data_IF_459356147004
#
_entry.id   IF_459356147004
#
_cell.length_a   1.000
_cell.length_b   1.000
_cell.length_c   1.000
_cell.angle_alpha   90.00
_cell.angle_beta   90.00
_cell.angle_gamma   90.00
#
_symmetry.space_group_name_H-M   'P 1'
#
loop_
_entity.id
_entity.type
_entity.pdbx_description
1 polymer ?
#
# COMPACT_ATOMS: atom_id res chain seq x y z
N UNK A 1 4.92 -0.87 -21.05
CA UNK A 1 3.75 -0.42 -20.74
C UNK A 1 3.84 -0.34 -19.06
N UNK A 2 4.93 -1.14 -18.65
CA UNK A 2 5.34 -1.18 -16.65
C UNK A 2 5.35 0.29 -16.30
N UNK A 3 6.38 0.91 -17.32
CA UNK A 3 7.16 2.49 -17.38
C UNK A 3 6.00 3.54 -17.80
N UNK A 4 4.95 2.82 -18.16
CA UNK A 4 3.57 3.87 -19.02
C UNK A 4 2.73 4.16 -17.63
N UNK A 5 2.91 3.21 -16.31
CA UNK A 5 1.79 3.02 -15.40
C UNK A 5 1.77 4.43 -14.68
N UNK A 6 0.62 5.08 -14.65
CA UNK A 6 0.01 5.94 -13.88
C UNK A 6 0.86 5.86 -11.89
N UNK A 7 0.78 4.50 -11.37
CA UNK A 7 1.01 3.88 -9.92
C UNK A 7 1.47 2.70 -10.65
N UNK A 8 2.67 2.15 -9.51
CA UNK A 8 3.31 0.69 -9.12
C UNK A 8 2.73 0.27 -8.10
N UNK A 9 1.72 -0.63 -7.83
CA UNK A 9 1.72 -1.12 -6.37
C UNK A 9 2.54 -3.01 -6.60
N UNK A 10 2.86 -3.28 -5.16
CA UNK A 10 3.94 -4.28 -4.85
C UNK A 10 3.62 -5.18 -3.70
N UNK A 11 2.90 -6.18 -3.66
CA UNK A 11 2.64 -6.88 -2.68
C UNK A 11 3.50 -8.53 -2.48
N UNK A 12 3.78 -8.90 -1.31
CA UNK A 12 4.13 -9.88 -1.17
C UNK A 12 3.13 -11.10 -1.06
N UNK A 13 3.03 -12.29 -1.81
CA UNK A 13 1.97 -13.53 -1.29
C UNK A 13 3.12 -14.40 -0.90
N UNK A 14 2.45 -15.40 0.83
CA UNK A 14 3.50 -15.88 1.19
C UNK A 14 2.79 -17.70 1.47
N UNK A 15 1.84 -17.88 1.02
CA UNK A 15 1.03 -19.41 1.01
C UNK A 15 1.21 -19.74 -0.30
N UNK A 16 1.22 -18.71 -1.63
CA UNK A 16 1.30 -18.91 -3.30
C UNK A 16 2.61 -18.97 -3.62
N UNK A 17 3.57 -19.71 -2.93
CA UNK A 17 5.46 -19.88 -3.38
C UNK A 17 5.52 -20.72 -3.13
N UNK A 18 6.49 -21.40 -4.12
CA UNK A 18 7.32 -22.76 -3.37
C UNK A 18 8.03 -22.85 -2.18
N UNK A 19 8.08 -23.85 -1.39
CA UNK A 19 8.83 -24.00 0.22
C UNK A 19 9.79 -23.53 0.21
N UNK A 20 10.94 -23.04 -0.90
CA UNK A 20 12.17 -22.50 -0.79
C UNK A 20 12.29 -21.26 -0.57
N UNK A 21 10.93 -20.68 -0.73
CA UNK A 21 11.09 -19.11 -0.71
C UNK A 21 10.58 -18.71 0.32
N UNK A 22 10.86 -17.16 0.47
CA UNK A 22 10.30 -16.74 1.78
C UNK A 22 8.82 -16.19 0.98
N UNK A 23 8.60 -15.44 -0.01
CA UNK A 23 7.38 -15.18 -0.82
C UNK A 23 7.70 -14.96 -2.73
N UNK A 24 6.44 -14.43 -3.06
CA UNK A 24 6.66 -14.47 -4.37
C UNK A 24 5.74 -12.76 -4.36
N UNK A 25 6.82 -11.82 -4.58
CA UNK A 25 6.37 -10.53 -4.61
C UNK A 25 6.20 -10.05 -6.15
N UNK A 26 5.01 -9.71 -5.84
CA UNK A 26 4.43 -9.10 -6.97
C UNK A 26 4.67 -7.62 -7.36
N UNK A 27 4.88 -7.05 -8.73
CA UNK A 27 4.64 -5.48 -9.24
C UNK A 27 3.96 -5.65 -10.21
N UNK A 28 2.47 -4.79 -9.93
CA UNK A 28 1.90 -4.71 -11.09
C UNK A 28 1.60 -3.29 -11.41
N UNK A 29 1.44 -2.61 -12.55
CA UNK A 29 1.04 -1.54 -12.86
C UNK A 29 -0.83 -0.97 -12.98
N UNK A 30 -1.05 0.39 -12.89
CA UNK A 30 -2.37 0.69 -12.88
C UNK A 30 -2.03 1.58 -13.94
N UNK A 31 -2.63 0.85 -15.52
CA UNK A 31 -2.29 1.61 -16.79
C UNK A 31 -4.00 1.74 -16.99
N UNK A 32 -4.34 3.09 -17.72
CA UNK A 32 -6.03 3.57 -17.82
C UNK A 32 -7.15 3.06 -16.89
N UNK A 33 -6.76 3.23 -15.51
CA UNK A 33 -7.68 2.43 -15.03
C UNK A 33 -7.76 1.22 -14.32
N UNK A 34 -6.56 0.27 -15.06
CA UNK A 34 -6.12 -0.86 -14.16
C UNK A 34 -5.57 -1.28 -13.79
N UNK A 35 -5.46 -2.60 -13.09
CA UNK A 35 -3.81 -2.69 -12.38
C UNK A 35 -3.54 -4.08 -12.92
N UNK A 36 -2.01 -4.46 -13.56
CA UNK A 36 -2.38 -5.83 -14.33
C UNK A 36 -0.67 -5.73 -13.56
N UNK A 37 -0.90 -7.19 -13.12
CA UNK A 37 0.96 -7.88 -12.82
C UNK A 37 1.74 -7.94 -13.83
N UNK A 38 3.24 -7.34 -13.89
CA UNK A 38 3.96 -7.37 -14.99
C UNK A 38 5.10 -7.99 -14.50
N UNK A 39 5.67 -8.56 -12.99
CA UNK A 39 6.51 -8.72 -12.64
C UNK A 39 6.07 -9.66 -11.13
N UNK A 40 6.77 -11.51 -11.27
CA UNK A 40 6.66 -11.92 -10.69
C UNK A 40 8.19 -11.95 -9.60
N UNK A 41 8.82 -12.38 -8.54
CA UNK A 41 10.13 -11.94 -7.95
C UNK A 41 9.84 -13.18 -6.81
N UNK A 42 10.39 -14.44 -7.10
CA UNK A 42 11.25 -15.24 -6.13
C UNK A 42 12.00 -14.64 -5.22
N UNK A 43 11.78 -14.56 -4.25
CA UNK A 43 12.69 -14.61 -3.22
C UNK A 43 12.98 -15.54 -1.85
N UNK A 44 14.17 -15.55 -1.37
CA UNK A 44 14.36 -16.39 -0.74
C UNK A 44 14.12 -16.31 0.44
N UNK A 45 14.68 -14.58 0.61
CA UNK A 45 14.55 -13.58 1.77
C UNK A 45 13.97 -12.10 1.45
N UNK A 46 12.99 -11.32 2.78
CA UNK A 46 13.03 -10.52 2.50
C UNK A 46 14.00 -9.60 3.32
N UNK A 47 14.77 -8.84 2.45
CA UNK A 47 16.13 -8.00 2.93
C UNK A 47 15.71 -7.02 2.08
N UNK A 48 16.68 -6.06 1.84
CA UNK A 48 17.14 -4.28 1.56
C UNK A 48 17.45 -4.31 0.30
N UNK A 49 18.82 -5.27 0.19
CA UNK A 49 19.60 -5.59 -0.72
C UNK A 49 18.64 -6.66 -1.78
N UNK A 50 17.75 -6.94 -1.39
CA UNK A 50 16.90 -7.93 -2.40
C UNK A 50 16.10 -7.48 -3.23
N UNK A 51 15.45 -6.40 -2.24
CA UNK A 51 14.65 -5.88 -3.13
C UNK A 51 15.33 -4.63 -4.09
N UNK A 52 16.31 -4.23 -3.91
CA UNK A 52 17.30 -3.49 -4.52
C UNK A 52 17.63 -4.12 -5.45
N UNK A 53 18.02 -5.33 -5.81
CA UNK A 53 18.49 -6.59 -6.48
C UNK A 53 16.93 -6.37 -7.69
N UNK A 54 15.92 -6.50 -7.18
CA UNK A 54 14.87 -6.29 -7.97
C UNK A 54 14.17 -5.16 -8.53
N UNK A 55 14.27 -4.24 -7.91
CA UNK A 55 14.24 -2.48 -8.58
C UNK A 55 15.39 -2.60 -9.74
N UNK A 56 16.29 -2.75 -9.35
CA UNK A 56 17.48 -2.10 -10.34
C UNK A 56 17.59 -3.74 -11.70
N UNK A 57 17.09 -4.34 -11.45
CA UNK A 57 16.84 -5.62 -12.47
C UNK A 57 15.97 -4.61 -13.65
N UNK A 58 14.56 -4.60 -12.97
CA UNK A 58 13.29 -3.76 -13.48
C UNK A 58 14.31 -2.06 -14.52
N UNK A 59 14.70 -1.51 -13.64
CA UNK A 59 15.30 -0.28 -14.37
C UNK A 59 16.70 -0.78 -15.43
N UNK A 60 17.35 -1.91 -15.15
CA UNK A 60 18.16 -2.49 -16.65
C UNK A 60 17.28 -2.73 -17.87
N UNK A 61 16.12 -3.67 -17.06
CA UNK A 61 15.31 -4.16 -18.45
C UNK A 61 14.38 -2.60 -19.12
N UNK A 62 14.19 -1.33 -18.42
CA UNK A 62 13.74 -0.27 -19.09
C UNK A 62 14.40 0.38 -19.77
N UNK A 63 15.63 0.36 -19.44
CA UNK A 63 17.02 0.86 -20.53
C UNK A 63 17.04 0.29 -21.49
N UNK A 64 16.92 -1.20 -21.41
CA UNK A 64 17.39 -2.11 -22.77
C UNK A 64 16.40 -2.19 -23.69
N UNK A 65 14.98 -1.72 -23.31
CA UNK A 65 13.82 -1.55 -24.25
C UNK A 65 13.37 0.07 -24.51
N UNK A 66 13.95 1.19 -24.22
CA UNK A 66 14.00 2.16 -24.50
C UNK A 66 13.15 3.15 -23.38
N UNK A 67 12.65 2.32 -22.30
CA UNK A 67 11.82 2.81 -21.54
C UNK A 67 12.46 3.46 -20.55
N UNK A 68 11.74 4.03 -19.35
CA UNK A 68 12.50 4.59 -18.21
C UNK A 68 12.41 4.39 -16.92
N UNK A 69 12.69 3.56 -15.88
CA UNK A 69 11.88 3.06 -14.53
C UNK A 69 11.59 3.89 -13.16
N UNK A 70 11.05 4.96 -13.71
CA UNK A 70 10.70 6.39 -12.85
C UNK A 70 9.14 6.37 -12.52
N UNK A 71 9.21 5.92 -11.64
CA UNK A 71 7.75 5.93 -11.15
C UNK A 71 6.78 6.83 -10.80
N UNK A 72 6.10 7.21 -10.74
CA UNK A 72 5.48 9.18 -10.15
C UNK A 72 4.89 8.42 -8.71
N UNK A 73 3.90 7.33 -8.91
CA UNK A 73 3.37 6.69 -7.52
C UNK A 73 4.07 5.20 -7.32
N UNK A 74 3.79 5.03 -6.01
CA UNK A 74 3.95 3.53 -5.43
C UNK A 74 3.37 2.86 -4.46
N UNK A 75 2.64 2.50 -4.22
CA UNK A 75 1.94 1.94 -3.43
C UNK A 75 2.40 0.61 -2.94
N UNK A 76 2.84 0.43 -1.93
CA UNK A 76 3.62 -0.33 -0.95
C UNK A 76 3.37 -0.68 0.24
N UNK A 77 3.11 -2.28 1.00
CA UNK A 77 3.00 -2.57 2.23
C UNK A 77 4.18 -1.99 3.48
N UNK A 78 4.04 -1.65 4.61
CA UNK A 78 5.08 -0.99 5.43
C UNK A 78 5.80 -1.68 5.52
N UNK A 79 6.57 -2.74 4.37
CA UNK A 79 7.71 -3.25 4.84
C UNK A 79 9.07 -2.23 4.84
N UNK A 80 10.40 -1.64 5.62
CA UNK A 80 10.99 -0.97 5.73
C UNK A 80 11.94 -1.22 4.67
N UNK A 81 12.08 -2.65 4.21
CA UNK A 81 13.37 -3.04 3.67
C UNK A 81 13.35 -2.95 2.08
N UNK A 82 11.71 -3.28 2.06
CA UNK A 82 11.05 -3.14 0.60
C UNK A 82 11.08 -0.93 0.40
N UNK A 83 10.35 -0.17 1.36
CA UNK A 83 10.44 1.16 1.01
C UNK A 83 11.96 1.93 1.09
N UNK A 84 13.13 1.17 1.98
CA UNK A 84 14.28 1.90 1.90
C UNK A 84 14.83 1.57 0.23
N UNK A 85 14.56 0.33 -0.12
CA UNK A 85 15.12 -0.58 -1.17
C UNK A 85 14.79 0.29 -2.52
N UNK A 86 13.53 0.70 -2.92
CA UNK A 86 13.09 1.99 -3.80
C UNK A 86 13.26 3.04 -3.67
N UNK A 87 13.36 3.54 -2.52
CA UNK A 87 14.05 4.68 -2.42
C UNK A 87 15.64 5.32 -2.87
N UNK A 88 16.08 4.06 -2.37
CA UNK A 88 17.50 4.20 -2.86
C UNK A 88 17.65 4.11 -4.35
N UNK A 89 16.86 3.09 -4.88
CA UNK A 89 17.41 2.47 -6.60
C UNK A 89 16.83 4.28 -7.38
N UNK A 90 15.66 4.75 -6.85
CA UNK A 90 15.42 5.81 -7.74
C UNK A 90 16.02 7.40 -6.99
N UNK A 91 16.52 7.22 -5.83
CA UNK A 91 17.17 8.22 -5.69
C UNK A 91 18.72 8.31 -6.19
N UNK A 92 18.87 7.19 -6.23
CA UNK A 92 20.84 6.82 -7.43
C UNK A 92 20.60 7.61 -8.32
N UNK A 93 19.32 7.79 -9.20
CA UNK A 93 19.46 8.61 -10.47
C UNK A 93 19.45 10.37 -10.20
N UNK A 94 19.13 10.90 -9.28
CA UNK A 94 19.00 12.27 -9.01
C UNK A 94 20.38 12.83 -8.68
N UNK A 95 21.01 12.67 -9.42
CA UNK A 95 22.85 14.00 -9.23
C UNK A 95 21.56 14.85 -8.31
N UNK A 96 22.07 15.02 -7.15
CA UNK A 96 21.87 15.98 -5.91
C UNK A 96 21.98 17.30 -6.53
N UNK A 97 21.22 17.92 -7.15
CA UNK A 97 20.94 19.31 -6.99
C UNK A 97 19.86 19.99 -5.97
N UNK A 98 20.43 20.34 -5.00
CA UNK A 98 19.58 20.72 -3.75
C UNK A 98 19.46 22.08 -4.59
N UNK A 99 17.84 22.35 -4.79
CA UNK A 99 17.50 23.44 -4.93
C UNK A 99 16.47 23.24 -4.11
N UNK A 100 16.38 23.87 -2.38
CA UNK A 100 15.14 24.21 -1.44
C UNK A 100 14.00 25.19 -1.96
N UNK A 101 15.02 25.51 -2.92
CA UNK A 101 13.68 26.76 -2.83
C UNK A 101 11.99 26.79 -4.02
N UNK A 102 12.61 25.50 -4.44
CA UNK A 102 11.36 25.20 -5.76
C UNK A 102 10.59 23.69 -5.57
N UNK A 103 9.64 23.71 -4.84
CA UNK A 103 9.36 22.08 -3.81
C UNK A 103 8.75 21.39 -5.33
N UNK A 104 9.66 21.45 -6.10
CA UNK A 104 9.26 20.35 -7.22
C UNK A 104 10.07 19.46 -7.81
N UNK A 105 10.70 18.34 -6.62
CA UNK A 105 11.15 17.22 -7.57
C UNK A 105 10.46 16.70 -8.27
N UNK A 106 10.93 15.57 -9.27
CA UNK A 106 10.33 14.23 -9.83
C UNK A 106 10.44 13.08 -9.02
N UNK A 107 10.42 14.00 -7.44
CA UNK A 107 10.47 12.78 -6.37
C UNK A 107 9.08 11.34 -6.68
N UNK A 108 9.54 9.91 -6.79
CA UNK A 108 8.34 9.19 -6.49
C UNK A 108 7.57 9.59 -4.85
N UNK A 109 6.72 9.28 -5.08
CA UNK A 109 5.45 9.05 -3.94
C UNK A 109 5.25 8.04 -3.31
N UNK A 110 5.49 7.78 -2.39
CA UNK A 110 5.77 6.49 -1.72
C UNK A 110 4.20 6.23 -0.85
N UNK A 111 3.73 5.55 -1.07
CA UNK A 111 2.24 5.16 -0.21
C UNK A 111 2.18 4.02 0.45
N UNK A 112 2.23 4.23 1.66
CA UNK A 112 1.97 2.92 2.31
C UNK A 112 0.30 2.58 1.83
N UNK A 113 0.03 0.91 2.13
CA UNK A 113 -1.04 0.44 1.83
C UNK A 113 -2.24 0.80 2.68
N UNK A 114 -3.60 1.58 2.54
CA UNK A 114 -4.54 1.74 3.52
C UNK A 114 -4.67 0.65 3.68
N UNK A 115 -5.11 -0.61 3.18
CA UNK A 115 -5.79 -1.83 3.59
C UNK A 115 -4.55 -2.46 4.83
N UNK A 116 -3.66 -2.34 4.66
CA UNK A 116 -2.55 -2.90 5.60
C UNK A 116 -2.13 -2.48 6.76
N UNK A 117 -2.42 -0.76 6.58
CA UNK A 117 -2.59 -0.26 7.98
C UNK A 117 -3.76 -0.19 8.88
N UNK A 118 -5.08 -0.13 7.90
CA UNK A 118 -6.42 -0.46 9.19
C UNK A 118 -6.17 -1.72 9.34
N UNK A 119 -5.81 -2.84 8.70
CA UNK A 119 -5.40 -4.36 9.68
C UNK A 119 -4.47 -4.57 10.21
N UNK A 120 -3.24 -3.12 10.80
CA UNK A 120 -2.44 -3.59 11.68
C UNK A 120 -2.80 -2.83 12.71
N UNK A 121 -3.58 -1.75 12.92
CA UNK A 121 -4.51 -1.49 13.84
C UNK A 121 -5.46 -2.63 14.28
N UNK A 122 -6.28 -3.05 13.58
CA UNK A 122 -7.33 -4.29 13.77
C UNK A 122 -6.64 -5.46 14.51
N UNK A 123 -5.30 -6.24 14.18
CA UNK A 123 -4.74 -6.87 14.85
C UNK A 123 -4.36 -6.32 15.82
N UNK A 124 -3.78 -5.18 16.35
CA UNK A 124 -3.29 -4.50 17.54
C UNK A 124 -4.65 -4.60 18.45
N UNK A 125 -5.71 -3.80 18.36
CA UNK A 125 -6.89 -3.58 18.88
C UNK A 125 -7.27 -5.33 19.15
N UNK A 126 -7.06 -6.59 17.75
CA UNK A 126 -7.22 -7.82 18.88
C UNK A 126 -6.41 -8.32 20.06
N UNK A 127 -4.72 -8.05 19.56
CA UNK A 127 -3.76 -8.37 20.36
C UNK A 127 -3.62 -7.65 21.80
N UNK A 128 -4.55 -6.88 21.95
CA UNK A 128 -4.19 -6.08 23.29
C UNK A 128 -5.59 -6.34 24.14
N UNK A 129 -6.64 -7.18 23.59
CA UNK A 129 -8.15 -7.56 24.21
C UNK A 129 -8.94 -6.05 24.22
N UNK A 130 -8.89 -5.61 23.21
CA UNK A 130 -9.98 -4.32 22.52
C UNK A 130 -11.18 -4.75 21.92
N UNK A 131 -10.89 -6.23 20.92
CA UNK A 131 -12.05 -6.99 20.45
C UNK A 131 -13.14 -6.50 20.79
N UNK A 132 -13.46 -7.23 21.67
CA UNK A 132 -14.97 -7.17 22.69
C UNK A 132 -15.72 -5.81 22.34
N UNK A 133 -14.81 -4.84 22.81
CA UNK A 133 -14.72 -3.13 22.90
C UNK A 133 -15.17 -2.99 21.56
N UNK A 134 -14.27 -2.60 21.00
CA UNK A 134 -14.60 -2.73 19.26
C UNK A 134 -15.84 -2.78 18.42
N UNK A 135 -16.51 -3.89 19.26
CA UNK A 135 -17.64 -4.39 18.60
C UNK A 135 -19.09 -4.40 18.98
N UNK A 136 -18.59 -4.27 20.60
CA UNK A 136 -19.81 -4.40 21.21
C UNK A 136 -20.19 -2.27 21.36
N UNK A 137 -18.95 -1.76 21.73
CA UNK A 137 -19.19 -0.40 22.30
C UNK A 137 -19.45 0.74 21.23
N UNK A 138 -20.21 1.14 20.74
CA UNK A 138 -20.38 2.42 19.69
C UNK A 138 -19.32 3.26 19.82
N UNK A 139 -19.15 4.26 20.87
CA UNK A 139 -18.24 5.40 21.14
C UNK A 139 -16.53 4.60 20.69
N UNK A 140 -16.25 3.62 21.46
CA UNK A 140 -15.10 2.78 21.37
C UNK A 140 -14.78 2.30 19.98
N UNK A 141 -15.81 1.80 18.91
CA UNK A 141 -15.83 1.45 17.76
C UNK A 141 -15.47 2.66 17.04
N UNK A 142 -16.46 4.07 16.93
CA UNK A 142 -16.17 5.07 16.41
C UNK A 142 -14.88 5.88 16.50
N UNK A 143 -14.38 5.34 17.78
CA UNK A 143 -13.07 6.34 18.19
C UNK A 143 -11.41 5.62 17.38
N UNK A 144 -12.05 4.19 17.56
CA UNK A 144 -10.97 3.22 17.17
C UNK A 144 -10.81 3.65 15.95
N UNK A 145 -12.17 3.49 14.88
CA UNK A 145 -12.21 3.49 13.24
C UNK A 145 -11.60 4.76 12.93
N UNK A 146 -11.78 5.96 14.11
CA UNK A 146 -11.38 7.13 13.29
C UNK A 146 -9.77 6.90 13.16
N UNK A 147 -9.21 5.90 13.91
CA UNK A 147 -7.37 6.55 13.82
C UNK A 147 -7.09 5.79 12.27
N UNK A 148 -8.24 4.66 12.50
CA UNK A 148 -8.21 3.89 10.48
C UNK A 148 -8.39 4.88 9.83
N UNK A 149 -8.77 6.07 9.72
CA UNK A 149 -9.64 7.03 8.66
C UNK A 149 -8.51 7.98 8.61
N UNK A 150 -7.25 8.57 9.75
CA UNK A 150 -6.32 9.39 9.76
C UNK A 150 -5.77 9.26 8.41
N UNK A 151 -5.35 8.36 7.92
CA UNK A 151 -4.68 8.32 6.36
C UNK A 151 -5.19 9.33 5.27
N UNK A 152 -6.51 9.63 5.40
CA UNK A 152 -7.86 10.10 4.53
C UNK A 152 -7.68 11.33 4.68
N UNK A 153 -6.87 11.60 5.28
CA UNK A 153 -7.61 13.23 6.36
C UNK A 153 -6.52 14.14 5.37
N UNK A 154 -6.62 15.30 5.37
CA UNK A 154 -5.98 16.30 4.43
C UNK A 154 -4.37 15.94 5.35
N UNK A 155 -3.83 16.62 4.73
CA UNK A 155 -1.94 16.71 5.11
C UNK A 155 -2.03 17.46 6.23
N UNK A 156 -2.55 19.01 5.91
CA UNK A 156 -2.49 20.04 6.58
C UNK A 156 -3.62 20.06 8.17
N UNK A 157 -4.97 18.67 8.29
CA UNK A 157 -5.15 18.46 9.41
C UNK A 157 -4.92 17.43 10.04
N UNK A 158 -3.81 16.39 9.85
CA UNK A 158 -3.61 15.65 10.29
C UNK A 158 -2.88 15.98 11.78
N UNK A 159 -2.12 16.53 11.91
CA UNK A 159 -1.43 16.78 13.33
C UNK A 159 -2.49 17.41 14.29
N UNK A 160 -3.44 17.70 13.95
CA UNK A 160 -4.83 18.36 15.01
C UNK A 160 -5.62 17.45 15.02
N UNK A 161 -5.77 16.36 13.88
CA UNK A 161 -6.66 15.28 14.37
C UNK A 161 -6.09 14.20 15.16
N UNK A 162 -4.63 13.75 14.69
CA UNK A 162 -4.33 13.21 15.84
C UNK A 162 -4.21 13.45 17.39
N UNK A 163 -4.01 14.87 17.68
CA UNK A 163 -4.33 14.90 18.63
C UNK A 163 -5.71 15.18 19.97
N UNK A 164 -6.75 15.16 18.70
CA UNK A 164 -7.78 15.40 19.42
C UNK A 164 -8.14 14.03 19.49
N UNK A 165 -8.01 13.21 18.90
CA UNK A 165 -8.17 11.63 18.94
C UNK A 165 -7.27 11.08 20.36
N UNK A 166 -6.02 11.29 20.49
CA UNK A 166 -5.39 10.91 21.79
C UNK A 166 -5.95 11.68 22.87
N UNK A 167 -6.18 12.90 22.99
CA UNK A 167 -6.41 13.55 23.90
C UNK A 167 -7.85 13.39 24.51
N UNK A 168 -8.90 12.86 23.80
CA UNK A 168 -10.60 12.33 23.53
C UNK A 168 -10.30 11.07 23.52
N UNK A 169 -9.87 10.17 24.75
CA UNK A 169 -10.44 8.69 25.08
C UNK A 169 -12.01 8.50 24.95
N UNK A 170 -12.69 7.80 24.31
CA UNK A 170 -14.59 7.24 24.78
C UNK A 170 -14.54 7.19 26.65
N UNK A 171 -13.36 6.53 26.86
CA UNK A 171 -13.27 6.06 28.59
C UNK A 171 -11.95 6.22 29.00
N UNK A 172 -11.65 6.51 30.63
CA UNK A 172 -10.56 5.90 31.11
C UNK A 172 -10.54 4.46 30.99
N UNK A 173 -9.43 4.21 30.66
CA UNK A 173 -9.47 2.78 30.48
C UNK A 173 -7.69 2.08 30.00
N UNK A 174 -7.27 1.18 30.68
CA UNK A 174 -5.90 1.04 29.98
C UNK A 174 -5.78 0.37 28.98
N UNK A 175 -7.30 -0.52 28.65
CA UNK A 175 -6.63 -0.68 26.89
C UNK A 175 -6.28 -0.17 25.82
N UNK A 176 -7.01 1.26 26.72
CA UNK A 176 -7.22 1.91 25.07
C UNK A 176 -6.00 3.29 25.40
N UNK A 177 -5.63 3.36 26.62
CA UNK A 177 -4.10 4.13 26.30
C UNK A 177 -2.79 2.94 26.07
N UNK A 178 -2.98 1.71 26.10
CA UNK A 178 -1.92 0.76 25.57
C UNK A 178 -2.37 0.94 23.86
N UNK A 179 -3.39 1.22 23.35
CA UNK A 179 -3.60 1.53 22.53
C UNK A 179 -3.14 2.75 21.59
N UNK A 180 -3.21 3.68 22.42
CA UNK A 180 -2.83 5.02 21.57
C UNK A 180 -1.22 5.04 21.87
N UNK A 181 -0.71 4.15 22.78
CA UNK A 181 0.82 4.22 23.12
C UNK A 181 1.26 3.56 21.98
N UNK A 182 0.77 2.65 21.67
CA UNK A 182 0.78 1.72 20.49
C UNK A 182 0.74 2.29 19.23
N UNK A 183 -0.10 3.48 19.06
CA UNK A 183 -0.53 4.25 18.06
C UNK A 183 0.89 5.52 17.66
N UNK A 184 1.25 6.07 18.92
CA UNK A 184 2.17 7.00 18.75
C UNK A 184 3.66 6.06 18.31
N UNK A 185 4.03 4.95 19.38
CA UNK A 185 5.12 4.83 19.10
C UNK A 185 4.82 4.06 17.28
N UNK A 186 4.15 3.21 16.62
CA UNK A 186 4.45 2.97 16.00
C UNK A 186 4.00 4.16 14.27
N UNK A 187 3.18 4.77 14.66
CA UNK A 187 2.39 5.46 13.48
C UNK A 187 3.13 6.86 13.68
N UNK A 188 3.48 7.28 14.78
CA UNK A 188 3.67 8.68 15.00
C UNK A 188 5.11 8.82 14.53
N UNK A 189 6.28 8.06 15.72
CA UNK A 189 7.96 7.80 15.93
C UNK A 189 8.21 7.12 14.67
N UNK A 190 7.84 5.81 14.58
CA UNK A 190 8.66 5.05 13.52
C UNK A 190 8.16 5.06 12.24
N UNK A 191 7.01 5.37 11.89
CA UNK A 191 6.86 4.64 10.50
C UNK A 191 6.41 6.80 10.21
N UNK A 192 6.73 7.42 9.77
CA UNK A 192 6.92 8.88 8.96
C UNK A 192 5.33 8.71 8.08
N UNK A 193 4.50 10.04 8.92
CA UNK A 193 3.28 10.15 8.49
C UNK A 193 2.95 10.65 6.52
N UNK A 194 4.19 11.08 6.20
CA UNK A 194 4.31 10.98 4.64
C UNK A 194 3.88 9.39 3.89
N UNK A 195 4.35 8.26 4.68
CA UNK A 195 3.78 7.60 3.81
C UNK A 195 2.62 6.67 3.95
N UNK A 196 1.98 6.71 5.15
CA UNK A 196 0.88 6.74 5.56
C UNK A 196 -0.78 7.58 5.70
N UNK A 197 -0.37 8.81 5.36
CA UNK A 197 -1.56 9.78 5.54
C UNK A 197 -1.39 10.26 3.47
N UNK A 198 -2.26 9.41 3.30
CA UNK A 198 -2.14 9.40 1.72
C UNK A 198 -3.57 10.32 1.66
N UNK A 199 -4.27 11.26 2.29
CA UNK A 199 -5.31 12.01 1.78
C UNK A 199 -6.65 11.60 0.77
N UNK A 200 -7.08 12.64 0.39
CA UNK A 200 -8.74 12.26 0.14
C UNK A 200 -8.82 10.92 -1.54
N UNK A 201 -7.98 11.93 -2.15
CA UNK A 201 -7.91 11.58 -3.97
C UNK A 201 -7.37 10.32 -4.05
N UNK A 202 -6.42 9.60 -3.31
CA UNK A 202 -5.72 8.82 -3.92
C UNK A 202 -6.47 7.50 -4.08
N UNK A 203 -5.29 6.39 -4.56
CA UNK A 203 -5.95 4.88 -4.97
C UNK A 203 -6.22 4.49 -3.20
N UNK A 204 -7.57 3.92 -3.01
CA UNK A 204 -7.60 3.93 -1.72
C UNK A 204 -7.52 2.25 -1.08
N UNK A 205 -8.16 1.32 -2.60
CA UNK A 205 -8.02 0.16 -2.01
C UNK A 205 -7.07 -1.06 -2.95
N UNK A 206 -6.81 -1.63 -2.76
CA UNK A 206 -6.05 -2.79 -3.00
C UNK A 206 -6.47 -3.74 -3.15
N UNK A 207 -7.77 -3.72 -3.29
CA UNK A 207 -8.95 -4.59 -4.00
C UNK A 207 -8.02 -5.57 -5.27
N UNK A 208 -7.60 -4.94 -6.40
CA UNK A 208 -7.16 -4.98 -7.49
C UNK A 208 -5.71 -6.28 -7.29
N UNK A 209 -4.84 -5.78 -5.76
CA UNK A 209 -4.31 -6.67 -6.21
C UNK A 209 -4.07 -7.94 -5.10
N UNK A 210 -4.99 -7.62 -3.82
CA UNK A 210 -5.78 -8.57 -3.25
C UNK A 210 -6.60 -9.67 -4.11
N UNK A 211 -7.36 -9.11 -5.13
CA UNK A 211 -7.95 -10.08 -5.86
C UNK A 211 -7.23 -10.94 -6.54
N UNK A 212 -5.84 -10.43 -7.41
CA UNK A 212 -5.10 -11.07 -7.90
C UNK A 212 -4.06 -11.71 -7.10
N UNK A 213 -4.14 -11.72 -5.92
CA UNK A 213 -3.29 -12.92 -4.89
C UNK A 213 -4.41 -13.74 -4.61
N UNK A 214 -5.77 -13.75 -4.32
CA UNK A 214 -6.66 -14.49 -4.47
C UNK A 214 -6.67 -15.60 -5.44
N UNK A 215 -6.71 -14.87 -6.76
CA UNK A 215 -6.43 -15.42 -7.98
C UNK A 215 -5.60 -16.67 -8.22
N UNK A 216 -3.94 -16.51 -8.09
CA UNK A 216 -2.80 -16.55 -7.47
C UNK A 216 -2.72 -17.85 -6.89
N UNK A 217 -4.12 -17.64 -5.53
CA UNK A 217 -3.60 -19.09 -4.65
C UNK A 217 -4.55 -19.85 -5.09
N UNK A 218 -6.22 -19.32 -5.52
CA UNK A 218 -7.00 -20.66 -5.81
C UNK A 218 -6.10 -21.27 -7.38
N UNK A 219 -5.35 -20.26 -8.29
CA UNK A 219 -4.91 -21.26 -9.66
C UNK A 219 -3.46 -22.46 -9.00
N UNK A 220 -2.75 -21.66 -8.37
CA UNK A 220 -1.44 -22.42 -7.55
C UNK A 220 -1.75 -23.31 -6.25
N UNK A 221 -2.63 -22.99 -5.48
CA UNK A 221 -2.54 -23.96 -4.22
C UNK A 221 -1.51 -23.28 -3.30
N UNK A 222 -1.66 -23.92 -2.40
CA UNK A 222 -0.52 -23.72 -1.43
C UNK A 222 0.77 -24.56 -1.76
N UNK A 223 2.14 -23.73 -1.81
CA UNK A 223 3.27 -24.16 -1.54
C UNK A 223 3.30 -24.94 -3.03
N UNK A 224 3.25 -24.45 -4.48
CA UNK A 224 3.59 -25.69 -4.92
C UNK A 224 4.64 -25.86 -5.35
N UNK A 225 5.32 -27.13 -6.52
CA UNK A 225 6.28 -27.40 -6.49
C UNK A 225 7.11 -26.30 -7.80
N UNK A 226 8.21 -26.07 -7.21
CA UNK A 226 8.91 -24.77 -8.23
C UNK A 226 8.84 -25.26 -9.70
N UNK A 227 8.45 -26.14 -10.30
CA UNK A 227 8.65 -26.96 -11.75
C UNK A 227 6.94 -26.44 -12.21
N UNK A 228 5.71 -26.92 -10.94
CA UNK A 228 4.50 -26.57 -11.92
C UNK A 228 4.03 -24.92 -11.17
N UNK A 229 4.89 -24.28 -10.33
CA UNK A 229 5.07 -22.37 -10.19
C UNK A 229 5.49 -22.03 -11.65
N UNK A 230 6.60 -22.36 -11.91
CA UNK A 230 7.00 -21.80 -13.54
C UNK A 230 6.20 -22.30 -14.81
N UNK A 231 5.86 -23.25 -14.65
CA UNK A 231 4.81 -23.33 -15.75
C UNK A 231 3.43 -22.87 -15.49
N UNK A 232 2.50 -22.50 -14.46
CA UNK A 232 1.87 -22.03 -14.09
C UNK A 232 1.76 -20.11 -14.17
N UNK A 233 3.15 -19.17 -14.11
CA UNK A 233 3.49 -18.49 -14.20
C UNK A 233 3.89 -17.89 -15.71
N UNK A 234 4.26 -19.06 -17.01
CA UNK A 234 4.03 -19.04 -18.19
C UNK A 234 2.46 -18.50 -18.58
N UNK A 235 1.22 -18.90 -18.09
CA UNK A 235 0.19 -18.99 -18.40
C UNK A 235 -0.38 -17.70 -18.10
N UNK A 236 0.15 -17.32 -16.71
CA UNK A 236 -0.37 -15.77 -16.21
C UNK A 236 0.44 -15.09 -16.94
N UNK A 237 1.64 -15.15 -17.49
CA UNK A 237 2.31 -14.01 -18.33
C UNK A 237 1.77 -14.09 -20.17
N UNK A 238 1.18 -15.17 -20.38
CA UNK A 238 0.45 -15.44 -21.70
C UNK A 238 -1.17 -14.42 -21.80
N UNK A 239 -1.43 -14.49 -20.29
CA UNK A 239 -2.84 -13.83 -19.62
C UNK A 239 -2.87 -12.28 -19.75
N UNK A 240 -1.75 -11.77 -19.58
CA UNK A 240 -1.12 -10.81 -19.14
C UNK A 240 -1.22 -10.06 -20.46
N UNK A 241 -0.24 -10.21 -21.77
CA UNK A 241 0.26 -10.18 -22.50
C UNK A 241 -1.29 -10.06 -23.53
N UNK A 242 -1.78 -10.68 -23.89
CA UNK A 242 -3.13 -10.93 -24.25
C UNK A 242 -4.01 -9.20 -24.09
N UNK A 243 -4.12 -9.10 -22.20
CA UNK A 243 -4.76 -8.10 -21.59
C UNK A 243 -3.98 -7.11 -22.46
N UNK A 244 -2.84 -6.54 -22.18
CA UNK A 244 -1.95 -5.77 -22.19
C UNK A 244 -2.28 -5.10 -24.28
N UNK A 245 -2.62 -6.22 -24.89
CA UNK A 245 -2.55 -6.45 -26.46
C UNK A 245 -4.77 -5.36 -26.21
N UNK A 246 -5.08 -6.01 -25.66
CA UNK A 246 -7.03 -5.61 -25.84
C UNK A 246 -6.47 -4.23 -25.23
N UNK A 247 -5.85 -3.98 -24.19
CA UNK A 247 -5.85 -2.09 -23.61
C UNK A 247 -5.43 -1.35 -24.46
N UNK A 248 -4.22 -1.90 -25.21
CA UNK A 248 -3.44 -1.04 -26.18
C UNK A 248 -4.18 -0.80 -28.10
N UNK A 249 -5.17 -1.97 -27.82
CA UNK A 249 -5.97 -1.41 -28.82
C UNK A 249 -7.72 -0.66 -28.83
N UNK A 250 -7.73 -0.41 -27.21
CA UNK A 250 -8.87 0.33 -26.76
C UNK A 250 -9.63 -0.35 -26.30
N UNK A 251 -9.54 -1.64 -25.59
CA UNK A 251 -11.03 -2.31 -24.83
C UNK A 251 -10.43 -2.37 -23.59
N UNK A 252 -10.45 -1.48 -22.92
CA UNK A 252 -9.88 -1.10 -21.05
C UNK A 252 -11.32 -1.05 -20.65
N UNK A 253 -11.39 -1.35 -19.73
CA UNK A 253 -12.53 -0.90 -18.36
C UNK A 253 -12.49 -0.25 -17.68
N UNK A 254 -13.07 1.47 -18.00
CA UNK A 254 -12.85 2.53 -17.21
C UNK A 254 -13.96 2.24 -16.17
N UNK A 255 -13.10 1.79 -14.74
CA UNK A 255 -13.80 1.83 -13.86
C UNK A 255 -13.90 2.92 -12.92
N UNK A 256 -15.45 3.72 -12.89
CA UNK A 256 -15.57 4.79 -12.15
C UNK A 256 -15.59 4.52 -10.68
N UNK A 257 -14.74 5.10 -10.23
CA UNK A 257 -14.14 4.75 -8.66
C UNK A 257 -15.46 5.14 -7.77
N UNK A 258 -16.29 4.02 -7.61
CA UNK A 258 -17.09 4.10 -6.57
C UNK A 258 -16.60 4.81 -5.11
N UNK A 259 -16.62 5.70 -4.45
CA UNK A 259 -16.35 6.06 -3.43
C UNK A 259 -17.03 4.82 -2.16
N UNK A 260 -16.32 4.16 -1.59
CA UNK A 260 -17.32 3.59 -0.20
C UNK A 260 -17.43 4.52 0.61
N UNK A 261 -19.02 4.28 0.62
CA UNK A 261 -19.94 5.43 1.24
C UNK A 261 -19.88 5.35 2.43
N UNK A 262 -19.20 4.37 3.43
CA UNK A 262 -18.71 3.99 4.66
C UNK A 262 -17.08 5.01 5.00
N UNK A 263 -16.34 5.35 4.37
CA UNK A 263 -15.71 5.93 4.80
C UNK A 263 -15.62 7.74 3.89
N UNK A 264 -16.97 7.74 3.46
CA UNK A 264 -17.26 9.17 3.61
C UNK A 264 -17.75 9.87 4.81
N UNK A 265 -18.85 8.58 5.26
CA UNK A 265 -19.13 9.02 6.28
C UNK A 265 -18.53 9.13 7.36
N UNK A 266 -17.20 8.74 7.63
CA UNK A 266 -16.45 8.59 8.64
C UNK A 266 -15.35 9.84 8.40
N UNK A 267 -15.10 10.26 7.29
CA UNK A 267 -14.05 11.38 6.86
C UNK A 267 -14.90 12.74 7.04
N UNK A 268 -16.60 12.27 6.69
CA UNK A 268 -17.20 13.91 7.25
C UNK A 268 -17.78 13.82 8.64
N UNK A 269 -17.76 12.88 9.69
CA UNK A 269 -17.76 12.73 10.91
C UNK A 269 -16.26 13.46 11.53
N UNK A 270 -15.45 13.16 11.08
CA UNK A 270 -13.92 13.41 11.46
C UNK A 270 -13.75 15.29 11.21
N UNK A 271 -14.27 15.53 10.41
CA UNK A 271 -14.32 16.77 9.65
C UNK A 271 -15.49 17.86 10.33
N UNK A 272 -16.46 16.98 10.58
CA UNK A 272 -17.91 17.96 11.53
C UNK A 272 -17.20 17.44 12.76
N UNK A 273 -16.37 17.03 13.24
CA UNK A 273 -15.52 17.22 15.03
C UNK A 273 -14.52 18.06 14.98
N UNK A 274 -13.63 18.08 13.47
CA UNK A 274 -12.95 19.30 13.72
C UNK A 274 -13.73 20.82 13.53
N UNK A 275 -14.46 21.23 12.77
CA UNK A 275 -15.23 22.34 13.08
C UNK A 275 -15.96 22.27 14.19
N UNK A 276 -16.39 21.89 15.37
CA UNK A 276 -16.90 22.07 16.76
C UNK A 276 -15.80 22.39 17.36
N UNK A 277 -14.81 22.45 17.17
CA UNK A 277 -13.45 22.98 18.07
C UNK A 277 -12.60 24.34 17.34
N UNK A 278 -13.08 24.65 16.21
CA UNK A 278 -13.01 26.05 15.52
C UNK A 278 -13.68 27.13 16.07
#
# INVERSE_FOLDING_TARGET
>A
MLCECEAILTDGTFKTRPIMFAQVYVIMGKYLGEVIPFVWCLTPKKTQPRYEKIFNILKKKADKYGGKFEPQQVYLDFEVAAINALENVVSSDLNKAMDMSIGSFPNVVIHGCWYHFTQSIYRNIQKIGLASMYEKKKDAQTWLRSFMALPLVKHSALDASVKLLMDNPPASNNLLNQFIEYFQNQWIIRVPSKYWNIGPIHLRSNNAVEAYKNRLQHRFGMHPQLWNFNHFLKGEESLVTMRTKQIRSGNYREKMILFSTNAQRAGKKIKSLARLYE
#
